data_IF_439972342730
#
_entry.id   IF_439972342730
#
_cell.length_a   1.000
_cell.length_b   1.000
_cell.length_c   1.000
_cell.angle_alpha   90.00
_cell.angle_beta   90.00
_cell.angle_gamma   90.00
#
_symmetry.space_group_name_H-M   'P 1'
#
loop_
_entity.id
_entity.type
_entity.pdbx_description
1 polymer ?
#
# COMPACT_ATOMS: atom_id res chain seq x y z
N UNK A 1 16.35 1.49 -6.52
CA UNK A 1 15.59 1.44 -5.18
C UNK A 1 14.96 0.09 -4.49
N UNK A 2 14.12 -0.51 -5.96
CA UNK A 2 14.10 -2.33 -5.12
C UNK A 2 14.67 -3.08 -5.12
N UNK A 3 16.14 -3.09 -5.37
CA UNK A 3 17.34 -3.88 -5.32
C UNK A 3 17.81 -3.18 -4.10
N UNK A 4 17.60 -2.27 -3.67
CA UNK A 4 18.18 -1.91 -1.73
C UNK A 4 17.28 -2.33 -1.12
N UNK A 5 15.96 -2.38 -1.72
CA UNK A 5 15.13 -2.68 -0.34
C UNK A 5 15.01 -3.91 -0.16
N UNK A 6 14.98 -4.66 -1.35
CA UNK A 6 15.47 -6.25 -0.86
C UNK A 6 16.35 -6.77 -0.02
N UNK A 7 17.95 -5.54 0.07
CA UNK A 7 18.83 -6.61 0.90
C UNK A 7 18.56 -5.71 1.68
N UNK A 8 17.68 -4.84 2.05
CA UNK A 8 17.84 -4.11 3.24
C UNK A 8 18.81 -2.98 3.23
N UNK A 9 19.52 -2.51 2.41
CA UNK A 9 20.66 -1.38 2.17
C UNK A 9 19.94 0.07 1.58
N UNK A 10 18.83 0.11 1.72
CA UNK A 10 17.88 1.13 1.30
C UNK A 10 17.97 2.02 2.25
N UNK A 11 18.42 3.45 1.68
CA UNK A 11 19.17 4.74 2.90
C UNK A 11 17.42 5.36 3.39
N UNK A 12 17.52 5.19 4.79
CA UNK A 12 16.46 5.42 5.62
C UNK A 12 15.28 6.88 5.43
N UNK A 13 16.23 7.71 4.62
CA UNK A 13 16.02 9.03 4.21
C UNK A 13 14.80 8.65 3.01
N UNK A 14 14.64 7.79 1.90
CA UNK A 14 14.19 7.09 1.47
C UNK A 14 12.59 6.26 2.12
N UNK A 15 12.50 6.01 3.41
CA UNK A 15 11.67 5.59 3.76
C UNK A 15 10.82 6.30 4.59
N UNK A 16 9.96 7.02 3.88
CA UNK A 16 8.75 8.54 3.65
C UNK A 16 7.71 7.86 2.98
N UNK A 17 6.75 8.45 3.42
CA UNK A 17 5.35 8.23 2.65
C UNK A 17 5.31 8.14 1.20
N UNK A 18 6.12 9.61 0.84
CA UNK A 18 6.39 8.88 -0.79
C UNK A 18 7.05 8.06 -1.22
N UNK A 19 8.45 7.25 -0.47
CA UNK A 19 9.03 6.24 -0.79
C UNK A 19 8.32 4.71 -0.89
N UNK A 20 7.51 5.01 0.34
CA UNK A 20 6.92 3.42 0.99
C UNK A 20 6.25 3.53 -0.29
N UNK A 21 4.78 4.28 -0.52
CA UNK A 21 3.97 4.08 -1.80
C UNK A 21 4.67 4.10 -3.24
N UNK A 22 5.72 4.41 -3.69
CA UNK A 22 6.98 3.80 -4.93
C UNK A 22 6.89 2.63 -4.83
N UNK A 23 7.40 2.13 -3.85
CA UNK A 23 8.02 0.94 -3.08
C UNK A 23 6.67 -0.49 -3.78
N UNK A 24 5.40 0.23 -3.22
CA UNK A 24 4.16 -0.33 -3.32
C UNK A 24 3.75 -0.59 -4.90
N UNK A 25 4.05 0.44 -5.25
CA UNK A 25 3.43 1.03 -7.10
C UNK A 25 4.62 0.10 -7.65
N UNK A 26 5.80 0.13 -7.35
CA UNK A 26 6.51 -0.92 -8.32
C UNK A 26 6.31 -2.87 -8.18
N UNK A 27 5.68 -3.01 -7.05
CA UNK A 27 5.35 -4.19 -6.76
C UNK A 27 4.19 -4.44 -7.51
N UNK A 28 3.42 -3.31 -7.89
CA UNK A 28 1.74 -3.62 -8.26
C UNK A 28 2.39 -3.95 -9.93
N UNK A 29 3.05 -2.75 -10.64
CA UNK A 29 3.12 -2.92 -11.88
C UNK A 29 4.64 -4.37 -12.27
N UNK A 30 5.22 -4.64 -11.33
CA UNK A 30 6.07 -5.68 -11.50
C UNK A 30 5.42 -7.03 -11.48
N UNK A 31 4.78 -7.73 -10.66
CA UNK A 31 4.00 -9.13 -10.20
C UNK A 31 2.37 -8.70 -10.00
N UNK A 32 1.81 -7.35 -10.01
CA UNK A 32 0.87 -7.44 -10.03
C UNK A 32 0.21 -7.34 -8.51
N UNK A 33 -1.56 -7.31 -8.74
CA UNK A 33 -2.22 -6.70 -7.37
C UNK A 33 -2.35 -8.36 -6.64
N UNK A 34 -2.61 -9.04 -7.19
CA UNK A 34 -2.70 -10.31 -6.43
C UNK A 34 -1.62 -10.39 -5.43
N UNK A 35 -0.72 -10.73 -6.39
CA UNK A 35 1.04 -11.02 -5.84
C UNK A 35 1.83 -10.04 -4.70
N UNK A 36 1.06 -8.88 -5.06
CA UNK A 36 1.67 -7.60 -4.26
C UNK A 36 1.13 -7.84 -2.72
N UNK A 37 -0.55 -8.16 -2.75
CA UNK A 37 -1.11 -8.27 -1.56
C UNK A 37 -1.07 -9.84 -0.62
N UNK A 38 -0.09 -10.63 -1.59
CA UNK A 38 -0.07 -11.93 -0.96
C UNK A 38 1.22 -11.75 0.57
N UNK A 39 0.55 -12.19 1.64
CA UNK A 39 1.64 -12.11 2.70
C UNK A 39 2.65 -13.20 2.37
N UNK A 40 2.63 -13.70 1.59
CA UNK A 40 3.90 -14.31 1.25
C UNK A 40 4.81 -13.93 0.09
N UNK A 41 4.37 -12.64 -0.51
CA UNK A 41 4.48 -12.23 -1.78
C UNK A 41 6.04 -11.46 -1.53
N UNK A 42 6.49 -10.60 -2.92
CA UNK A 42 7.75 -10.25 -2.58
C UNK A 42 7.79 -8.60 -2.16
N UNK A 43 6.14 -7.98 -1.98
CA UNK A 43 6.12 -6.70 -1.08
C UNK A 43 6.63 -6.78 0.49
N UNK A 44 5.31 -7.73 0.39
CA UNK A 44 5.16 -8.16 2.33
C UNK A 44 6.38 -9.11 2.62
N UNK A 45 6.77 -9.49 2.06
CA UNK A 45 7.82 -10.35 2.79
C UNK A 45 9.22 -9.36 2.99
N UNK A 46 9.29 -8.93 2.68
CA UNK A 46 10.64 -7.64 2.20
C UNK A 46 10.32 -6.51 2.52
N UNK A 47 9.36 -6.13 3.03
CA UNK A 47 8.80 -4.59 3.79
C UNK A 47 9.17 -5.13 5.29
N UNK A 48 8.43 -6.62 5.92
CA UNK A 48 8.68 -6.81 7.18
C UNK A 48 10.06 -7.12 7.21
N UNK A 49 11.07 -7.81 6.38
CA UNK A 49 12.49 -7.87 6.54
C UNK A 49 13.13 -6.57 6.48
N UNK A 50 12.91 -5.46 6.10
CA UNK A 50 13.41 -3.86 5.60
C UNK A 50 12.79 -3.53 7.37
N UNK A 51 11.97 -3.32 7.76
CA UNK A 51 11.13 -2.66 8.84
C UNK A 51 12.35 -3.25 10.16
N UNK A 52 12.06 -4.68 9.87
CA UNK A 52 12.97 -5.57 11.43
C UNK A 52 14.71 -5.03 11.03
N UNK A 53 15.08 -4.49 10.16
CA UNK A 53 16.36 -4.32 10.06
C UNK A 53 16.66 -3.14 10.75
N UNK A 54 15.40 -2.10 10.55
CA UNK A 54 15.89 -0.95 10.93
C UNK A 54 15.41 -0.31 12.31
N UNK A 55 14.97 -1.70 12.95
CA UNK A 55 14.10 -1.86 14.70
C UNK A 55 13.09 -1.39 14.34
N UNK A 56 11.49 -1.56 12.78
CA UNK A 56 10.90 -1.14 13.26
C UNK A 56 9.93 -2.25 13.09
N UNK A 57 10.06 -4.00 12.86
CA UNK A 57 9.56 -4.50 13.05
C UNK A 57 8.25 -5.06 13.68
N UNK A 58 8.01 -4.45 15.19
CA UNK A 58 6.95 -4.30 15.86
C UNK A 58 5.43 -3.35 15.11
N UNK A 59 6.07 -2.87 13.66
CA UNK A 59 4.98 -1.75 13.13
C UNK A 59 4.56 -2.09 12.06
N UNK A 60 4.93 -3.51 11.66
CA UNK A 60 4.15 -3.80 10.52
C UNK A 60 2.70 -4.16 10.80
N UNK A 61 1.81 -3.31 9.48
CA UNK A 61 0.83 -3.38 9.46
C UNK A 61 0.04 -3.83 8.39
N UNK A 62 -0.32 -5.43 8.04
CA UNK A 62 -1.36 -5.46 7.02
C UNK A 62 -1.70 -4.78 6.16
N UNK A 63 -3.10 -4.52 7.00
CA UNK A 63 -4.42 -3.69 6.45
C UNK A 63 -3.70 -2.39 5.54
N UNK A 64 -3.06 -2.17 6.69
CA UNK A 64 -2.91 -0.15 5.61
C UNK A 64 -1.65 -0.77 4.85
N UNK A 65 -0.24 -2.13 4.67
CA UNK A 65 -0.59 -1.69 3.66
C UNK A 65 -1.06 -2.58 2.28
N UNK A 66 -1.78 -3.41 2.22
CA UNK A 66 -2.64 -3.65 1.45
C UNK A 66 -4.26 -2.82 1.19
N UNK A 67 -4.69 -1.55 1.69
CA UNK A 67 -4.96 -0.38 1.52
C UNK A 67 -4.03 0.15 0.44
N UNK A 68 -3.12 0.92 0.86
CA UNK A 68 -2.40 1.68 0.14
C UNK A 68 -2.21 0.91 -1.46
N UNK A 69 -2.17 -0.66 -1.54
CA UNK A 69 -2.21 -1.49 -2.82
C UNK A 69 -3.21 -1.25 -3.40
N UNK A 70 -4.21 -1.41 -2.97
CA UNK A 70 -5.35 -0.90 -3.53
C UNK A 70 -6.08 0.18 -4.13
N UNK A 71 -5.73 1.30 -2.77
CA UNK A 71 -5.82 2.39 -3.27
C UNK A 71 -4.73 2.96 -5.12
N UNK A 72 -3.62 2.60 -4.93
CA UNK A 72 -2.39 2.38 -6.40
C UNK A 72 -3.34 1.92 -7.46
N UNK A 73 -3.52 0.50 -7.12
CA UNK A 73 -4.07 -0.22 -7.99
C UNK A 73 -5.41 0.44 -8.65
N UNK A 74 -6.19 0.90 -8.15
CA UNK A 74 -7.07 1.73 -8.67
C UNK A 74 -7.05 2.65 -9.00
N UNK A 75 -5.85 3.82 -9.04
CA UNK A 75 -5.75 4.30 -9.80
C UNK A 75 -5.12 4.46 -11.06
N UNK A 76 -4.17 3.57 -10.90
CA UNK A 76 -3.07 3.13 -12.17
C UNK A 76 -4.36 2.38 -13.31
N UNK A 77 -4.81 1.51 -12.34
CA UNK A 77 -5.78 0.79 -13.44
C UNK A 77 -7.02 2.13 -14.12
N UNK A 78 -7.08 3.30 -13.91
CA UNK A 78 -7.99 3.77 -14.43
C UNK A 78 -7.36 5.01 -15.22
N UNK A 79 -6.15 5.62 -14.90
CA UNK A 79 -5.67 6.18 -15.84
C UNK A 79 -4.24 5.92 -16.62
N UNK A 80 -3.66 4.70 -16.17
CA UNK A 80 -2.68 3.93 -16.76
C UNK A 80 -1.23 5.09 -16.58
N UNK A 81 -1.12 5.61 -15.78
CA UNK A 81 -0.02 6.44 -15.20
C UNK A 81 1.49 5.65 -15.79
N UNK A 82 2.53 6.41 -16.68
CA UNK A 82 3.55 6.09 -16.73
C UNK A 82 4.62 6.17 -15.88
N UNK A 83 4.53 7.13 -15.15
CA UNK A 83 5.59 6.79 -13.81
C UNK A 83 4.53 6.93 -12.46
N UNK A 84 5.57 6.30 -11.60
CA UNK A 84 4.91 6.48 -10.10
C UNK A 84 4.68 8.26 -9.59
N UNK A 85 5.85 8.79 -10.02
CA UNK A 85 5.45 10.66 -9.92
C UNK A 85 3.68 10.96 -10.48
N UNK A 86 4.44 10.32 -11.45
CA UNK A 86 2.71 11.12 -12.17
C UNK A 86 1.58 10.78 -11.68
N UNK A 87 0.98 9.90 -11.28
CA UNK A 87 0.08 9.39 -10.46
C UNK A 87 0.37 9.75 -9.54
N UNK A 88 1.31 10.05 -8.57
CA UNK A 88 1.54 11.09 -7.23
C UNK A 88 1.08 12.20 -7.55
N UNK A 89 1.70 13.26 -8.14
CA UNK A 89 1.60 14.36 -8.19
C UNK A 89 -0.14 14.96 -9.14
N UNK A 90 -0.95 13.61 -9.48
CA UNK A 90 -2.18 13.98 -10.03
C UNK A 90 -3.60 13.54 -8.98
N UNK A 91 -3.12 13.04 -8.19
CA UNK A 91 -3.59 12.38 -6.75
C UNK A 91 -3.49 12.88 -5.81
N UNK A 92 -3.40 14.09 -5.25
CA UNK A 92 -3.38 14.69 -4.22
C UNK A 92 -3.64 13.88 -3.01
N UNK A 93 -4.67 13.11 -3.16
CA UNK A 93 -5.05 12.90 -1.83
C UNK A 93 -4.54 11.61 -1.32
N UNK A 94 -3.92 10.79 -2.34
CA UNK A 94 -2.51 9.73 -1.83
C UNK A 94 -1.18 10.41 -1.46
N UNK A 95 -1.48 11.79 -1.52
CA UNK A 95 -0.08 12.56 -0.79
C UNK A 95 -0.37 12.61 0.78
N UNK A 96 -1.40 12.17 1.30
CA UNK A 96 -1.90 12.32 2.45
C UNK A 96 -1.59 10.93 3.43
N UNK A 97 -0.62 10.90 4.22
CA UNK A 97 -0.57 9.54 5.18
C UNK A 97 -1.30 9.51 5.65
N UNK A 98 -2.44 10.46 6.07
CA UNK A 98 -3.55 9.85 6.91
C UNK A 98 -4.71 9.68 5.96
N UNK A 99 -4.67 9.25 4.11
CA UNK A 99 -5.81 9.10 3.57
C UNK A 99 -6.83 7.94 4.33
N UNK A 100 -6.30 7.16 5.08
CA UNK A 100 -6.62 5.50 5.54
C UNK A 100 -7.28 6.35 6.80
N UNK A 101 -7.50 7.32 7.16
CA UNK A 101 -8.71 7.78 8.38
C UNK A 101 -10.15 8.18 7.85
N UNK A 102 -10.07 8.06 6.48
CA UNK A 102 -11.40 8.67 5.90
C UNK A 102 -12.01 7.01 5.86
N UNK A 103 -11.47 6.02 5.72
CA UNK A 103 -12.03 4.91 5.30
C UNK A 103 -12.13 3.76 6.72
N UNK A 104 -11.15 4.45 7.52
CA UNK A 104 -11.39 3.37 8.89
C UNK A 104 -11.66 3.93 9.99
N UNK A 105 -12.12 3.62 11.03
CA UNK A 105 -11.96 4.18 12.64
C UNK A 105 -10.78 3.62 13.03
N UNK A 106 -10.29 4.25 14.24
CA UNK A 106 -9.20 3.87 14.92
C UNK A 106 -9.11 2.75 15.65
N UNK A 107 -10.15 2.76 15.98
CA UNK A 107 -10.45 1.52 17.29
C UNK A 107 -10.59 0.07 16.60
N UNK A 108 -10.71 0.41 14.95
CA UNK A 108 -10.72 -0.71 14.31
C UNK A 108 -9.53 -0.85 12.78
N UNK A 109 -8.85 -0.01 12.63
CA UNK A 109 -7.74 -0.11 12.06
C UNK A 109 -6.11 -0.28 13.57
N UNK A 110 -6.31 -0.37 14.36
CA UNK A 110 -5.09 0.02 15.13
C UNK A 110 -5.01 -1.45 16.18
N UNK A 111 -6.53 -2.07 15.83
CA UNK A 111 -6.17 -3.37 16.39
C UNK A 111 -4.83 -4.21 15.78
N UNK A 112 -4.73 -5.44 16.78
CA UNK A 112 -3.96 -6.74 16.61
C UNK A 112 -4.34 -7.25 15.69
N UNK A 113 -5.64 -7.67 15.34
CA UNK A 113 -5.81 -8.10 14.14
C UNK A 113 -5.95 -7.18 12.59
N UNK A 114 -6.09 -6.24 13.12
CA UNK A 114 -5.87 -5.34 11.35
C UNK A 114 -4.11 -5.42 11.05
N UNK A 115 -3.42 -5.43 12.31
CA UNK A 115 -2.05 -5.47 11.60
C UNK A 115 -1.57 -6.48 11.17
N UNK A 116 -1.89 -8.19 11.21
CA UNK A 116 -1.88 -9.37 11.11
C UNK A 116 -2.67 -9.88 9.35
N UNK A 117 -3.94 -9.16 9.57
CA UNK A 117 -4.94 -9.69 8.66
C UNK A 117 -5.49 -8.17 7.93
N UNK A 118 -6.35 -9.17 6.63
CA UNK A 118 -7.22 -8.00 6.10
C UNK A 118 -8.21 -7.49 7.14
N UNK A 119 -8.51 -6.00 7.21
CA UNK A 119 -9.63 -5.94 7.92
C UNK A 119 -10.25 -4.73 6.74
N UNK A 120 -11.44 -5.09 5.86
CA UNK A 120 -12.48 -3.94 4.58
C UNK A 120 -12.60 -2.93 5.60
N UNK A 121 -12.28 -1.41 5.23
CA UNK A 121 -12.94 -0.25 5.38
C UNK A 121 -14.36 -0.42 5.71
N UNK A 122 -14.36 0.35 7.38
CA UNK A 122 -15.84 0.55 7.88
C UNK A 122 -16.58 1.83 8.07
N UNK A 123 -15.52 2.72 7.46
CA UNK A 123 -16.63 4.57 6.95
C UNK A 123 -17.48 4.64 5.69
N UNK A 124 -16.17 3.99 4.80
CA UNK A 124 -16.58 3.89 3.44
C UNK A 124 -15.55 2.77 2.26
N UNK A 125 -15.88 2.76 1.27
CA UNK A 125 -15.71 1.94 0.33
C UNK A 125 -14.53 2.66 -0.41
N UNK A 126 -13.58 1.96 -0.86
CA UNK A 126 -12.36 2.79 -1.25
C UNK A 126 -12.44 2.80 -2.83
N UNK A 127 -13.23 2.27 -3.64
CA UNK A 127 -14.09 3.39 -4.54
C UNK A 127 -15.24 3.21 -4.65
N UNK A 128 -15.78 4.30 -5.50
CA UNK A 128 -17.26 3.83 -5.56
C UNK A 128 -18.28 2.91 -6.53
N UNK A 129 -19.27 2.31 -5.88
CA UNK A 129 -19.74 1.31 -6.72
C UNK A 129 -19.78 1.31 -7.60
N UNK A 130 -20.15 2.49 -8.94
CA UNK A 130 -19.77 2.30 -10.11
C UNK A 130 -18.56 1.44 -10.59
N UNK A 131 -17.47 1.96 -9.99
CA UNK A 131 -15.76 1.48 -10.50
C UNK A 131 -15.96 0.22 -9.93
N UNK A 132 -16.86 -0.53 -8.89
CA UNK A 132 -16.47 -1.74 -9.06
C UNK A 132 -16.32 -2.79 -9.76
N UNK A 133 -17.10 -2.87 -10.15
CA UNK A 133 -17.46 -3.53 -11.58
C UNK A 133 -16.38 -3.55 -12.62
N UNK A 134 -15.82 -2.60 -12.70
CA UNK A 134 -14.67 -2.23 -13.77
C UNK A 134 -13.43 -2.97 -13.28
N UNK A 135 -12.98 -3.07 -12.07
CA UNK A 135 -11.83 -4.10 -11.47
C UNK A 135 -12.22 -4.90 -10.69
N UNK A 136 -13.13 -5.57 -10.20
CA UNK A 136 -13.44 -6.79 -9.27
C UNK A 136 -12.33 -6.76 -7.79
N UNK A 137 -11.44 -6.11 -8.25
CA UNK A 137 -10.19 -5.93 -7.17
C UNK A 137 -9.94 -4.77 -6.07
N UNK A 138 -10.95 -3.75 -6.16
CA UNK A 138 -10.72 -2.80 -5.23
C UNK A 138 -11.73 -2.96 -4.18
N UNK A 139 -12.10 -4.08 -3.84
CA UNK A 139 -13.35 -4.17 -2.41
C UNK A 139 -12.55 -4.72 -1.43
#
# INVERSE_FOLDING_TARGET
MAFQFERCKMNLNLWDHYGRLRIVHYSLMKYGFANTIDPNGWLCKNWKKYKTSIGHGNLWHYTLTRFWATILYCLQSKNKYSTFSELYEKNPEVQNGSLFKEYYLDDIVFTTNARNNWVSPNKKLIIPISDISLSGYCL
#
